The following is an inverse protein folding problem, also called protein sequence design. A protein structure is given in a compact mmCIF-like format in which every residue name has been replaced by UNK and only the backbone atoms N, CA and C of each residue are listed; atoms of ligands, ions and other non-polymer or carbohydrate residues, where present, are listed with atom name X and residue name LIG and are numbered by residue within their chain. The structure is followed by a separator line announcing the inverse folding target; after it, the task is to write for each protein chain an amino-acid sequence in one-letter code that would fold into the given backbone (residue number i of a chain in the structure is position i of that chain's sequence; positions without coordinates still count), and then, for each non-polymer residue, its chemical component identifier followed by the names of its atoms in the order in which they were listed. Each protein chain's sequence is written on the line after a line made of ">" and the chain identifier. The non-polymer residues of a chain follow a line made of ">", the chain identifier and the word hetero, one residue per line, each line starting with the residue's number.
data_IF_886077178653
#
_entry.id   IF_886077178653
#
_cell.length_a   1.000
_cell.length_b   1.000
_cell.length_c   1.000
_cell.angle_alpha   90.00
_cell.angle_beta   90.00
_cell.angle_gamma   90.00
#
_symmetry.space_group_name_H-M   'P 1'
#
loop_
_entity.id
_entity.type
_entity.pdbx_description
1 polymer ?
#
# COMPACT_ATOMS: atom_id res chain seq x y z
N UNK A 1 -61.34 10.50 -25.36
CA UNK A 1 -60.63 9.74 -26.01
C UNK A 1 -59.10 9.33 -25.80
N UNK A 2 -58.84 8.47 -24.64
CA UNK A 2 -57.40 8.51 -24.55
C UNK A 2 -56.31 8.00 -25.36
N UNK A 3 -55.60 8.43 -25.65
CA UNK A 3 -54.32 8.12 -25.74
C UNK A 3 -53.68 7.60 -24.97
N UNK A 4 -53.63 6.18 -25.45
CA UNK A 4 -52.94 5.55 -24.50
C UNK A 4 -51.66 5.60 -25.12
N UNK A 5 -50.76 5.95 -24.37
CA UNK A 5 -48.79 5.92 -24.35
C UNK A 5 -48.55 4.37 -24.30
N UNK A 6 -48.05 3.73 -25.29
CA UNK A 6 -47.30 2.38 -25.73
C UNK A 6 -46.22 2.92 -24.79
N UNK A 7 -46.16 2.22 -23.69
CA UNK A 7 -44.34 2.16 -22.91
C UNK A 7 -43.69 0.92 -24.00
N UNK A 8 -42.48 1.36 -24.42
CA UNK A 8 -41.59 1.14 -25.76
C UNK A 8 -40.40 -0.09 -24.12
N UNK A 9 -40.77 -1.59 -24.43
CA UNK A 9 -39.88 -2.21 -23.75
C UNK A 9 -38.23 -1.61 -23.31
N UNK A 10 -38.24 -0.72 -22.23
CA UNK A 10 -36.52 -0.49 -22.20
C UNK A 10 -35.81 -1.98 -22.25
N UNK A 11 -35.43 -2.11 -23.76
CA UNK A 11 -33.89 -2.75 -24.02
C UNK A 11 -32.98 -1.97 -22.76
N UNK A 12 -32.85 -3.07 -21.99
CA UNK A 12 -31.26 -2.67 -20.95
C UNK A 12 -30.30 -3.62 -21.72
N UNK A 13 -29.46 -2.33 -22.53
CA UNK A 13 -28.55 -2.64 -22.78
C UNK A 13 -27.41 -2.96 -21.81
N UNK A 14 -26.82 -4.41 -22.33
CA UNK A 14 -26.19 -4.91 -21.32
C UNK A 14 -24.29 -3.53 -21.07
N UNK A 15 -24.37 -3.53 -20.57
CA UNK A 15 -23.00 -2.38 -20.26
C UNK A 15 -21.50 -3.50 -20.26
N UNK A 16 -21.10 -3.34 -21.36
CA UNK A 16 -20.09 -3.92 -21.99
C UNK A 16 -19.06 -4.06 -21.23
N UNK A 17 -18.63 -2.85 -20.21
CA UNK A 17 -17.29 -2.97 -19.15
C UNK A 17 -17.99 -3.88 -18.36
N UNK A 18 -19.11 -3.51 -17.67
CA UNK A 18 -19.02 -4.62 -16.19
C UNK A 18 -19.30 -5.90 -16.77
N UNK A 19 -19.98 -6.45 -17.93
CA UNK A 19 -19.49 -7.88 -18.38
C UNK A 19 -18.32 -8.19 -18.39
N UNK A 20 -17.53 -7.39 -18.71
CA UNK A 20 -16.34 -7.81 -19.03
C UNK A 20 -15.56 -8.03 -17.37
N UNK A 21 -15.62 -7.31 -16.53
CA UNK A 21 -15.18 -7.49 -15.49
C UNK A 21 -15.72 -8.25 -14.85
N UNK A 22 -16.85 -8.80 -14.93
CA UNK A 22 -17.74 -10.18 -14.09
C UNK A 22 -17.09 -11.40 -15.08
N UNK A 23 -16.88 -11.29 -16.64
CA UNK A 23 -16.08 -12.33 -16.99
C UNK A 23 -14.62 -12.51 -16.70
N UNK A 24 -14.24 -11.55 -16.37
CA UNK A 24 -12.33 -11.77 -15.89
C UNK A 24 -12.52 -11.86 -14.54
N UNK A 25 -13.31 -11.73 -13.54
CA UNK A 25 -13.84 -12.55 -12.43
C UNK A 25 -14.37 -14.11 -12.16
N UNK A 26 -15.10 -14.39 -12.92
CA UNK A 26 -14.98 -16.03 -13.05
C UNK A 26 -13.97 -16.24 -14.00
N UNK A 27 -13.24 -16.13 -14.71
CA UNK A 27 -11.46 -16.60 -15.27
C UNK A 27 -10.90 -16.58 -14.22
N UNK A 28 -10.86 -15.81 -13.60
CA UNK A 28 -9.95 -15.74 -12.50
C UNK A 28 -10.67 -16.86 -11.05
N UNK A 29 -11.82 -16.87 -10.91
CA UNK A 29 -12.22 -17.78 -9.94
C UNK A 29 -11.73 -19.24 -10.57
N UNK A 30 -12.03 -19.34 -11.84
CA UNK A 30 -11.87 -20.82 -12.32
C UNK A 30 -10.40 -21.34 -12.50
N UNK A 31 -9.55 -19.70 -12.48
CA UNK A 31 -8.14 -20.37 -12.37
C UNK A 31 -7.59 -20.84 -10.60
N UNK A 32 -8.26 -19.95 -10.18
CA UNK A 32 -7.61 -20.30 -8.53
C UNK A 32 -8.43 -21.56 -8.06
N UNK A 33 -9.65 -21.91 -8.78
CA UNK A 33 -10.03 -23.36 -8.61
C UNK A 33 -9.17 -24.42 -8.78
N UNK A 34 -8.80 -24.33 -9.92
CA UNK A 34 -7.99 -25.34 -11.07
C UNK A 34 -6.86 -25.39 -10.32
N UNK A 35 -5.95 -24.41 -10.74
CA UNK A 35 -4.64 -23.86 -10.78
C UNK A 35 -4.19 -24.13 -9.00
N UNK A 36 -4.84 -23.31 -8.21
CA UNK A 36 -4.41 -23.63 -6.75
C UNK A 36 -5.08 -24.73 -5.94
N UNK A 37 -6.54 -24.82 -6.85
CA UNK A 37 -7.25 -26.12 -5.89
C UNK A 37 -6.68 -27.53 -6.10
N UNK A 38 -7.48 -27.68 -7.41
CA UNK A 38 -7.91 -29.28 -7.67
C UNK A 38 -6.66 -29.71 -7.88
N UNK A 39 -5.34 -29.06 -8.61
CA UNK A 39 -3.94 -29.59 -8.86
C UNK A 39 -3.21 -30.44 -7.79
N UNK A 40 -3.73 -29.42 -6.15
CA UNK A 40 -2.96 -29.87 -5.40
C UNK A 40 -3.44 -30.99 -4.25
N UNK A 41 -2.15 -31.86 -4.06
CA UNK A 41 -2.15 -33.31 -3.29
C UNK A 41 -2.95 -33.27 -2.15
N UNK A 42 -3.79 -34.12 -1.51
CA UNK A 42 -5.25 -33.92 -1.05
C UNK A 42 -5.06 -33.98 0.64
N UNK A 43 -2.97 -34.62 0.22
CA UNK A 43 -2.51 -34.01 2.06
C UNK A 43 -1.82 -33.09 1.94
N UNK A 44 -1.97 -31.87 1.16
CA UNK A 44 -1.58 -30.81 1.29
C UNK A 44 -1.78 -29.76 2.73
N UNK A 45 -1.31 -29.38 3.23
CA UNK A 45 -2.11 -28.46 3.93
C UNK A 45 -1.32 -26.88 3.86
N UNK A 46 -1.83 -26.02 4.74
CA UNK A 46 -1.14 -24.70 4.76
C UNK A 46 -1.68 -24.37 5.92
N UNK A 47 -0.18 -23.53 6.67
CA UNK A 47 -0.70 -22.81 8.18
C UNK A 47 -0.69 -21.44 8.24
N UNK A 48 -1.91 -20.62 8.68
CA UNK A 48 -1.81 -19.30 8.70
C UNK A 48 -1.56 -19.24 10.59
N UNK A 49 -0.32 -18.67 10.59
CA UNK A 49 0.25 -18.10 11.42
C UNK A 49 -0.01 -16.77 12.52
N UNK A 50 -0.30 -16.56 13.61
CA UNK A 50 -0.68 -14.78 13.93
C UNK A 50 0.51 -14.60 14.76
N UNK A 51 1.58 -15.64 15.09
CA UNK A 51 2.92 -15.48 15.42
C UNK A 51 3.88 -15.31 14.53
N UNK A 52 4.58 -14.46 14.68
CA UNK A 52 5.26 -14.16 16.17
C UNK A 52 5.90 -12.47 15.63
N UNK A 53 4.89 -11.59 16.28
CA UNK A 53 4.91 -10.29 16.75
C UNK A 53 4.58 -10.18 18.04
N UNK A 54 4.21 -10.75 18.86
CA UNK A 54 3.84 -10.90 20.04
C UNK A 54 5.08 -12.13 21.04
N UNK A 55 5.98 -12.21 20.84
CA UNK A 55 6.95 -12.89 21.59
C UNK A 55 6.88 -12.25 22.85
N UNK A 56 6.40 -11.28 23.60
CA UNK A 56 6.42 -11.05 24.84
C UNK A 56 5.98 -12.83 25.62
N UNK A 57 6.38 -13.21 26.18
CA UNK A 57 6.48 -14.15 27.18
C UNK A 57 5.41 -14.30 28.55
N UNK A 58 4.49 -12.68 27.80
CA UNK A 58 3.69 -12.44 28.91
C UNK A 58 2.43 -11.88 28.03
N UNK A 59 2.28 -12.23 26.35
CA UNK A 59 1.26 -11.78 26.10
C UNK A 59 -0.22 -12.39 26.36
N UNK A 60 -1.20 -11.86 26.63
CA UNK A 60 -2.32 -12.50 27.32
C UNK A 60 -3.07 -13.86 26.17
N UNK A 61 -2.87 -13.58 25.02
CA UNK A 61 -3.95 -14.43 24.23
C UNK A 61 -3.16 -15.09 23.18
N UNK A 62 -2.65 -16.29 22.89
CA UNK A 62 -2.16 -16.69 22.10
C UNK A 62 -3.45 -17.48 21.00
N UNK A 63 -3.52 -16.73 19.59
CA UNK A 63 -3.90 -17.37 18.83
C UNK A 63 -2.76 -18.69 17.65
N UNK A 64 -3.79 -19.67 18.03
CA UNK A 64 -2.92 -20.85 17.74
C UNK A 64 -3.00 -20.91 16.11
N UNK A 65 -2.22 -21.66 15.27
CA UNK A 65 -2.23 -21.42 13.61
C UNK A 65 -3.41 -22.05 13.05
N UNK A 66 -3.57 -21.70 12.36
CA UNK A 66 -5.23 -22.44 12.17
C UNK A 66 -5.06 -23.38 10.44
N UNK A 67 -4.39 -24.41 10.83
CA UNK A 67 -4.07 -25.72 9.68
C UNK A 67 -5.46 -25.64 8.83
N UNK A 68 -5.58 -25.22 7.86
CA UNK A 68 -6.73 -25.62 6.38
C UNK A 68 -5.84 -26.59 5.40
N UNK A 69 -6.55 -27.30 4.93
CA UNK A 69 -6.60 -28.68 3.81
C UNK A 69 -6.73 -27.46 2.40
N UNK A 70 -5.16 -27.14 1.49
CA UNK A 70 -4.69 -26.59 0.80
C UNK A 70 -6.24 -26.74 -0.36
N UNK A 71 -6.25 -27.99 -0.91
CA UNK A 71 -6.80 -27.72 -1.68
C UNK A 71 -8.51 -27.25 -1.64
N UNK A 72 -9.43 -28.05 -0.67
CA UNK A 72 -10.20 -27.52 -0.68
C UNK A 72 -10.72 -26.52 -0.36
N UNK A 73 -9.58 -25.38 0.55
CA UNK A 73 -9.92 -24.24 0.93
C UNK A 73 -9.39 -23.32 -0.30
N UNK A 74 -8.63 -23.71 -1.33
CA UNK A 74 -8.65 -22.90 -2.51
C UNK A 74 -9.44 -23.17 -3.50
N UNK A 75 -9.95 -24.13 -3.74
CA UNK A 75 -11.53 -24.62 -4.53
C UNK A 75 -12.38 -23.81 -3.93
N UNK A 76 -13.19 -23.74 -3.16
CA UNK A 76 -13.99 -22.98 -2.22
C UNK A 76 -14.15 -21.77 -2.16
N UNK A 77 -12.82 -21.00 -2.10
CA UNK A 77 -12.32 -19.30 -2.98
C UNK A 77 -12.66 -19.47 -4.25
N UNK A 78 -11.85 -20.36 -4.81
CA UNK A 78 -12.02 -20.09 -6.77
C UNK A 78 -13.96 -20.09 -7.13
N UNK A 79 -14.45 -20.75 -6.42
CA UNK A 79 -16.05 -21.51 -6.59
C UNK A 79 -16.81 -19.82 -6.42
N UNK A 80 -16.34 -19.11 -5.44
CA UNK A 80 -16.51 -18.43 -4.52
C UNK A 80 -16.36 -16.85 -5.27
N UNK A 81 -15.42 -16.68 -6.01
CA UNK A 81 -14.83 -15.47 -6.72
C UNK A 81 -15.38 -15.88 -8.37
N UNK A 82 -16.02 -17.09 -8.32
CA UNK A 82 -16.81 -17.25 -9.79
C UNK A 82 -18.08 -16.87 -9.69
N UNK A 83 -18.98 -17.65 -8.38
CA UNK A 83 -20.35 -16.85 -8.11
C UNK A 83 -20.62 -15.26 -8.41
N UNK A 84 -19.27 -14.67 -7.33
CA UNK A 84 -19.65 -13.29 -7.27
C UNK A 84 -19.40 -12.76 -8.63
N UNK A 85 -18.67 -13.79 -9.72
CA UNK A 85 -18.53 -13.05 -11.31
C UNK A 85 -19.75 -13.36 -11.99
N UNK A 86 -20.77 -14.52 -11.63
CA UNK A 86 -21.48 -14.59 -12.47
C UNK A 86 -22.79 -13.43 -11.94
N UNK A 87 -22.88 -13.16 -11.03
CA UNK A 87 -23.49 -11.88 -10.35
C UNK A 87 -22.85 -11.19 -10.72
N UNK A 88 -22.17 -9.97 -11.19
CA UNK A 88 -21.85 -9.04 -11.82
C UNK A 88 -22.27 -9.38 -13.31
N UNK A 89 -22.03 -10.41 -13.75
CA UNK A 89 -22.83 -9.97 -15.58
C UNK A 89 -24.28 -10.29 -15.44
N UNK A 90 -24.86 -10.89 -14.39
CA UNK A 90 -26.36 -11.13 -14.12
C UNK A 90 -26.90 -9.72 -13.87
N UNK A 91 -26.32 -9.26 -12.61
CA UNK A 91 -27.29 -8.35 -12.05
C UNK A 91 -27.01 -6.72 -12.29
N UNK A 92 -25.42 -6.64 -13.17
CA UNK A 92 -24.99 -5.56 -13.60
C UNK A 92 -25.14 -4.31 -12.73
N UNK A 93 -24.27 -4.25 -11.45
CA UNK A 93 -24.13 -3.42 -9.86
C UNK A 93 -23.57 -2.54 -10.52
N UNK A 94 -24.08 -1.11 -9.97
CA UNK A 94 -23.04 0.24 -9.81
C UNK A 94 -21.42 0.02 -9.73
N UNK A 95 -21.15 -0.87 -8.79
CA UNK A 95 -20.29 -1.14 -7.83
C UNK A 95 -19.34 -2.07 -8.64
N UNK A 96 -19.51 -2.82 -9.48
CA UNK A 96 -18.72 -3.77 -10.37
C UNK A 96 -17.13 -3.48 -9.95
N UNK A 97 -16.88 -2.49 -9.92
CA UNK A 97 -14.98 -2.35 -9.92
C UNK A 97 -14.79 -2.91 -8.16
N UNK A 98 -15.36 -2.31 -7.22
CA UNK A 98 -15.10 -2.45 -5.74
C UNK A 98 -15.26 -4.13 -5.79
N UNK A 99 -16.01 -4.78 -6.13
CA UNK A 99 -16.53 -6.45 -6.56
C UNK A 99 -15.15 -7.08 -7.14
N UNK A 100 -14.86 -6.31 -7.81
CA UNK A 100 -13.24 -7.27 -8.76
C UNK A 100 -12.17 -6.82 -7.70
N UNK A 101 -12.07 -5.44 -7.05
CA UNK A 101 -11.35 -5.41 -6.24
C UNK A 101 -11.42 -6.32 -4.77
N UNK A 102 -12.22 -7.11 -4.37
CA UNK A 102 -12.95 -8.24 -3.24
C UNK A 102 -12.41 -9.29 -3.99
N UNK A 103 -12.99 -9.99 -5.10
CA UNK A 103 -11.81 -11.30 -5.84
C UNK A 103 -10.46 -10.70 -6.05
N UNK A 104 -9.97 -9.56 -6.36
CA UNK A 104 -8.45 -9.83 -6.49
C UNK A 104 -8.35 -9.84 -4.45
N UNK A 105 -8.98 -9.90 -3.73
CA UNK A 105 -8.61 -10.03 -2.74
C UNK A 105 -8.37 -11.64 -2.20
N UNK A 106 -9.50 -12.19 -3.10
CA UNK A 106 -9.48 -13.70 -2.68
C UNK A 106 -8.68 -14.37 -3.45
N UNK A 107 -8.03 -13.71 -4.70
CA UNK A 107 -6.69 -14.28 -5.21
C UNK A 107 -5.35 -14.17 -4.42
N UNK A 108 -5.07 -13.25 -3.63
CA UNK A 108 -3.86 -13.33 -3.20
C UNK A 108 -3.98 -14.30 -1.82
N UNK A 109 -5.24 -14.13 -1.19
CA UNK A 109 -5.63 -14.89 -0.19
C UNK A 109 -5.14 -16.75 -0.76
N UNK A 110 -5.80 -17.03 -1.52
CA UNK A 110 -6.03 -18.50 -2.20
C UNK A 110 -3.94 -18.58 -2.88
N UNK A 111 -3.40 -17.25 -3.61
CA UNK A 111 -2.32 -17.08 -3.81
C UNK A 111 -0.95 -17.55 -2.67
N UNK A 112 -1.46 -17.12 -1.93
CA UNK A 112 -0.89 -17.57 -0.28
C UNK A 112 -1.08 -18.65 0.09
N UNK A 113 -1.81 -19.46 0.54
CA UNK A 113 -2.71 -20.70 1.08
C UNK A 113 -1.76 -21.70 -0.14
N UNK A 114 -1.61 -21.75 -1.20
CA UNK A 114 -1.49 -22.06 -2.55
C UNK A 114 0.41 -22.50 -2.16
N UNK A 115 0.62 -21.12 -2.37
CA UNK A 115 2.63 -20.64 -1.93
C UNK A 115 2.81 -21.55 -0.65
N UNK A 116 2.30 -21.13 0.50
CA UNK A 116 2.78 -21.78 1.91
C UNK A 116 2.45 -23.12 2.17
N UNK A 117 1.73 -24.14 1.17
CA UNK A 117 1.32 -25.18 1.16
C UNK A 117 2.14 -26.28 1.47
N UNK A 118 1.89 -27.72 2.54
CA UNK A 118 3.13 -28.24 2.45
C UNK A 118 3.24 -28.80 1.10
N UNK A 119 4.87 -29.02 0.68
CA UNK A 119 5.70 -29.07 -0.46
C UNK A 119 5.02 -28.21 -1.64
N UNK A 120 4.93 -26.50 -0.82
CA UNK A 120 5.18 -25.40 -2.06
C UNK A 120 5.99 -25.37 -2.30
N UNK A 121 6.19 -23.46 -3.44
CA UNK A 121 7.17 -23.03 -4.29
C UNK A 121 7.95 -22.11 -2.72
N UNK A 122 7.25 -21.92 -1.45
CA UNK A 122 7.59 -21.22 -0.46
C UNK A 122 8.85 -22.17 0.33
N UNK A 123 10.09 -21.86 0.87
CA UNK A 123 11.17 -22.18 1.73
C UNK A 123 10.08 -22.30 3.55
N UNK A 124 9.16 -21.70 3.52
CA UNK A 124 8.39 -21.80 4.74
C UNK A 124 6.73 -22.40 4.12
N UNK A 125 6.01 -23.24 5.10
CA UNK A 125 4.74 -24.00 5.53
C UNK A 125 3.91 -22.98 5.65
N UNK A 126 4.43 -21.86 6.01
CA UNK A 126 3.51 -20.98 7.44
C UNK A 126 3.20 -19.61 6.54
N UNK A 127 2.02 -18.74 6.37
CA UNK A 127 1.75 -17.49 6.44
C UNK A 127 1.39 -16.91 7.68
N UNK A 128 2.41 -16.03 8.08
CA UNK A 128 2.01 -15.42 9.43
C UNK A 128 1.20 -13.81 8.53
N UNK A 129 -0.03 -13.79 8.85
CA UNK A 129 -1.26 -12.85 8.89
C UNK A 129 -0.57 -11.19 9.13
N UNK A 130 -0.15 -11.45 11.01
CA UNK A 130 0.17 -10.51 11.48
C UNK A 130 1.10 -9.69 10.73
N UNK A 131 2.55 -10.43 10.50
CA UNK A 131 3.34 -9.75 9.90
C UNK A 131 3.07 -9.36 8.40
N UNK A 132 2.30 -10.01 7.75
CA UNK A 132 1.91 -9.73 6.42
C UNK A 132 1.37 -8.10 6.44
N UNK A 133 0.06 -7.78 8.10
CA UNK A 133 -0.34 -6.66 8.23
C UNK A 133 0.50 -5.82 8.77
N UNK A 134 1.96 -5.92 9.12
CA UNK A 134 2.47 -5.01 10.05
C UNK A 134 3.64 -4.43 8.96
N UNK A 135 3.87 -5.50 8.08
CA UNK A 135 5.13 -5.14 6.88
C UNK A 135 3.95 -4.18 5.72
N UNK A 136 2.63 -4.30 5.53
CA UNK A 136 1.84 -3.66 4.72
C UNK A 136 1.53 -2.07 5.28
N UNK A 137 1.31 -2.28 6.53
CA UNK A 137 1.20 -1.13 7.17
C UNK A 137 2.64 0.36 6.83
N UNK A 138 3.95 -0.65 7.30
CA UNK A 138 4.88 0.55 6.91
C UNK A 138 4.98 0.58 5.37
N UNK A 139 4.61 -0.05 4.60
CA UNK A 139 4.72 0.34 3.19
C UNK A 139 3.37 1.46 3.04
N UNK A 140 2.31 1.54 3.41
CA UNK A 140 1.24 1.85 3.64
C UNK A 140 1.76 3.65 3.86
N UNK A 141 2.26 3.47 5.26
CA UNK A 141 2.99 5.05 5.51
C UNK A 141 3.94 5.72 4.85
N UNK A 142 4.54 4.99 4.06
CA UNK A 142 5.27 6.19 3.13
C UNK A 142 4.42 6.62 2.01
N UNK A 143 3.23 5.62 1.27
CA UNK A 143 2.69 6.06 0.42
C UNK A 143 1.90 7.16 0.94
N UNK A 144 0.87 7.09 2.35
CA UNK A 144 0.77 8.07 3.44
C UNK A 144 1.26 9.36 2.83
N UNK A 145 2.52 9.60 2.97
CA UNK A 145 3.39 10.74 3.49
C UNK A 145 3.17 11.04 1.66
N UNK A 146 3.66 10.69 0.76
CA UNK A 146 3.82 10.87 -0.74
C UNK A 146 2.71 11.23 -1.04
N UNK A 147 1.63 10.73 -0.90
CA UNK A 147 0.03 11.59 -0.88
C UNK A 147 -0.62 12.97 -0.46
N UNK A 148 0.27 12.54 0.59
CA UNK A 148 -0.29 14.21 1.35
C UNK A 148 0.86 15.19 0.50
N UNK A 149 1.78 15.32 0.22
CA UNK A 149 2.40 15.80 0.18
C UNK A 149 2.25 15.94 -1.37
N UNK A 150 1.74 15.45 -2.35
CA UNK A 150 1.00 15.13 -3.56
C UNK A 150 -0.10 16.27 -3.55
N UNK A 151 -1.00 16.26 -2.88
CA UNK A 151 -2.17 16.58 -2.35
C UNK A 151 -2.03 18.28 -2.05
N UNK A 152 -0.92 18.42 -1.28
CA UNK A 152 -0.61 19.71 -0.67
C UNK A 152 -0.18 20.79 -2.28
N UNK A 153 0.41 19.75 -2.75
CA UNK A 153 1.46 20.34 -4.48
C UNK A 153 0.17 20.64 -5.49
N UNK A 154 -0.99 19.75 -5.73
CA UNK A 154 -1.48 19.54 -6.99
C UNK A 154 -2.35 21.31 -6.36
N UNK A 155 -2.35 21.41 -4.69
CA UNK A 155 -3.97 22.34 -4.66
C UNK A 155 -2.81 23.76 -4.38
N UNK A 156 -1.33 23.71 -4.59
CA UNK A 156 -0.91 24.74 -4.81
C UNK A 156 -0.64 25.70 -6.20
N UNK A 157 -0.80 24.37 -7.23
CA UNK A 157 -0.61 24.45 -8.71
C UNK A 157 0.76 24.25 -9.31
N UNK A 158 1.45 23.04 -8.49
CA UNK A 158 2.98 22.47 -8.71
C UNK A 158 2.59 21.07 -8.47
N UNK A 159 2.70 20.01 -9.42
CA UNK A 159 2.66 18.67 -9.75
C UNK A 159 3.71 18.10 -9.48
N UNK A 160 4.15 17.61 -7.98
CA UNK A 160 5.39 16.77 -7.40
C UNK A 160 5.90 15.61 -8.01
N UNK A 161 6.17 15.53 -9.03
CA UNK A 161 6.66 13.85 -9.93
C UNK A 161 8.09 13.80 -9.74
N UNK A 162 8.45 14.88 -8.54
CA UNK A 162 9.81 14.26 -7.71
C UNK A 162 10.11 13.70 -6.36
N UNK A 163 8.65 12.92 -6.04
CA UNK A 163 8.32 12.53 -4.51
C UNK A 163 9.09 11.35 -4.17
N UNK A 164 9.12 10.38 -5.26
CA UNK A 164 10.16 9.19 -5.38
C UNK A 164 11.49 9.82 -5.47
N UNK A 165 11.97 10.51 -5.63
CA UNK A 165 13.70 11.35 -5.83
C UNK A 165 13.77 11.70 -4.61
N UNK A 166 12.59 12.14 -3.93
CA UNK A 166 12.57 12.94 -2.65
C UNK A 166 13.03 11.94 -1.39
N UNK A 167 12.21 10.86 -1.31
CA UNK A 167 12.16 9.96 -1.13
C UNK A 167 13.39 8.66 -1.10
N UNK A 168 14.03 8.31 -1.70
CA UNK A 168 15.34 7.98 -2.26
C UNK A 168 16.82 8.70 -2.20
N UNK A 169 16.95 10.41 -1.80
CA UNK A 169 17.32 11.14 -1.04
C UNK A 169 17.49 11.32 0.14
N UNK A 170 16.35 10.80 0.82
CA UNK A 170 15.66 11.30 2.57
C UNK A 170 16.41 9.92 2.71
N UNK A 171 15.95 8.62 2.32
CA UNK A 171 16.25 7.12 2.65
C UNK A 171 18.04 7.25 2.58
N UNK A 172 18.78 7.67 1.70
CA UNK A 172 19.82 7.24 1.75
C UNK A 172 20.89 7.94 2.71
N UNK A 173 20.69 9.53 2.99
CA UNK A 173 20.90 10.01 4.37
C UNK A 173 21.03 9.81 5.09
N UNK A 174 19.36 9.15 5.72
CA UNK A 174 19.10 9.01 6.53
C UNK A 174 19.85 7.92 7.54
N UNK A 175 19.76 6.92 5.89
CA UNK A 175 20.79 6.04 6.89
C UNK A 175 22.32 5.97 7.20
N UNK A 176 22.78 7.14 5.68
CA UNK A 176 24.35 7.14 6.19
C UNK A 176 24.37 7.98 7.67
N UNK A 177 24.14 8.94 7.82
CA UNK A 177 24.07 9.76 8.90
C UNK A 177 23.35 8.84 10.28
N UNK A 178 22.48 8.21 10.15
CA UNK A 178 21.90 6.90 11.49
C UNK A 178 23.30 6.20 11.81
N UNK A 179 23.30 5.55 10.46
CA UNK A 179 24.71 4.71 10.24
C UNK A 179 26.06 5.33 11.37
N UNK A 180 26.52 6.61 10.99
CA UNK A 180 27.18 7.01 10.93
C UNK A 180 27.62 7.72 12.73
N UNK A 181 26.34 8.24 13.36
CA UNK A 181 26.24 9.41 14.41
C UNK A 181 25.92 8.34 15.13
N UNK A 182 24.95 7.21 15.27
CA UNK A 182 24.08 6.52 15.91
C UNK A 182 22.90 7.54 16.47
N UNK A 183 22.90 8.44 15.99
CA UNK A 183 21.25 9.53 16.13
C UNK A 183 20.24 9.24 15.15
N UNK A 184 19.55 8.42 15.73
CA UNK A 184 18.13 8.60 14.90
C UNK A 184 17.40 9.81 14.96
N UNK A 185 17.41 10.76 15.32
CA UNK A 185 16.85 12.18 15.29
C UNK A 185 17.63 13.03 14.40
N UNK A 186 18.66 13.09 14.57
CA UNK A 186 19.90 13.83 14.00
C UNK A 186 19.29 13.12 12.12
N UNK A 187 19.35 11.90 11.73
CA UNK A 187 19.45 11.04 10.71
C UNK A 187 17.26 11.55 10.04
N UNK A 188 16.97 11.21 11.27
CA UNK A 188 15.36 11.89 11.01
C UNK A 188 14.75 13.46 9.95
N UNK A 189 16.11 14.05 11.13
CA UNK A 189 15.66 16.00 10.38
C UNK A 189 16.37 15.79 8.92
N UNK A 190 18.01 15.52 8.65
CA UNK A 190 18.38 15.03 7.85
C UNK A 190 18.02 14.64 6.33
N UNK A 191 17.08 14.04 6.80
CA UNK A 191 16.48 12.98 5.92
C UNK A 191 15.03 13.68 5.02
N UNK A 192 14.52 14.58 6.34
CA UNK A 192 13.35 15.52 6.09
C UNK A 192 13.94 16.51 5.35
N UNK A 193 14.79 17.31 5.66
CA UNK A 193 15.33 18.19 4.93
C UNK A 193 16.28 18.14 3.50
N UNK A 194 16.61 16.65 3.20
CA UNK A 194 16.83 16.37 1.75
C UNK A 194 15.87 16.50 0.99
N UNK A 195 14.58 15.50 1.27
CA UNK A 195 13.37 15.75 0.83
C UNK A 195 12.62 17.06 0.64
N UNK A 196 13.05 18.12 1.58
CA UNK A 196 12.34 19.42 1.11
C UNK A 196 13.28 20.05 0.42
N UNK A 197 14.36 20.11 -0.08
CA UNK A 197 15.21 21.13 -0.53
C UNK A 197 15.53 20.42 -1.52
N UNK A 198 15.03 19.23 -1.89
CA UNK A 198 14.47 18.58 -3.13
C UNK A 198 13.62 19.37 -3.79
N UNK A 199 12.09 19.21 -3.30
CA UNK A 199 11.27 19.71 -3.31
C UNK A 199 10.40 21.37 -3.61
N UNK A 200 11.86 22.04 -2.96
CA UNK A 200 12.14 23.87 -3.03
C UNK A 200 13.21 23.40 -4.52
N UNK A 201 14.12 22.91 -4.80
CA UNK A 201 14.74 22.60 -6.55
C UNK A 201 13.63 22.49 -7.26
N UNK A 202 12.68 21.46 -7.11
CA UNK A 202 11.53 21.67 -8.09
C UNK A 202 10.47 23.03 -8.02
N UNK A 203 10.11 23.15 -6.77
CA UNK A 203 9.46 24.65 -6.89
C UNK A 203 9.77 25.41 -7.43
N UNK A 204 11.43 25.73 -7.48
CA UNK A 204 12.01 26.76 -7.61
C UNK A 204 12.27 27.21 -9.33
N UNK A 205 12.00 25.84 -9.93
CA UNK A 205 12.75 25.75 -11.17
C UNK A 205 11.51 26.23 -11.94
N UNK A 206 10.82 25.18 -11.46
CA UNK A 206 9.04 25.11 -11.93
C UNK A 206 8.41 26.70 -11.85
N UNK A 207 8.40 27.39 -10.73
CA UNK A 207 7.68 28.69 -10.71
C UNK A 207 8.96 29.77 -11.32
N UNK A 208 9.95 29.75 -10.31
CA UNK A 208 11.35 30.89 -11.07
C UNK A 208 11.36 30.74 -12.62
N UNK A 209 11.87 29.63 -13.02
CA UNK A 209 11.90 29.32 -14.58
C UNK A 209 10.98 28.55 -15.35
N UNK A 210 9.76 29.06 -15.07
CA UNK A 210 8.79 28.18 -16.08
C UNK A 210 8.92 27.13 -16.38
N UNK A 211 9.92 26.27 -15.93
CA UNK A 211 10.20 25.14 -16.57
C UNK A 211 8.92 23.59 -16.04
N UNK A 212 8.49 23.00 -17.32
CA UNK A 212 8.24 22.04 -17.05
C UNK A 212 8.30 20.83 -16.02
N UNK A 213 7.14 20.88 -14.85
CA UNK A 213 7.64 20.68 -13.76
C UNK A 213 7.32 18.36 -14.08
N UNK A 214 6.78 18.38 -15.02
CA UNK A 214 7.33 17.10 -15.30
C UNK A 214 8.42 16.31 -16.23
N UNK A 215 9.14 17.10 -16.92
CA UNK A 215 10.47 17.06 -17.24
C UNK A 215 11.85 17.09 -15.91
N UNK A 216 11.13 18.28 -15.47
CA UNK A 216 11.91 18.81 -14.02
C UNK A 216 11.93 17.89 -13.20
N UNK A 217 10.64 16.95 -12.87
CA UNK A 217 10.57 15.60 -11.69
C UNK A 217 11.17 14.28 -12.38
N UNK A 218 10.95 13.83 -14.07
CA UNK A 218 11.49 13.21 -14.07
C UNK A 218 12.79 12.78 -14.34
N UNK A 219 13.84 14.28 -14.03
CA UNK A 219 15.65 14.52 -14.33
C UNK A 219 15.41 14.33 -13.01
N UNK A 220 14.96 14.54 -11.59
CA UNK A 220 15.06 14.76 -10.32
C UNK A 220 15.33 12.92 -9.81
N UNK A 221 14.09 12.34 -10.55
CA UNK A 221 14.12 10.89 -9.93
C UNK A 221 15.21 10.19 -10.75
N UNK A 222 15.63 10.64 -11.93
CA UNK A 222 16.16 9.63 -12.72
C UNK A 222 17.61 9.87 -12.57
N UNK A 223 17.95 11.17 -11.97
CA UNK A 223 18.82 11.80 -11.16
C UNK A 223 19.40 10.90 -9.90
N UNK A 224 18.48 10.77 -8.98
CA UNK A 224 18.26 10.60 -7.64
C UNK A 224 18.92 9.09 -7.26
N UNK A 225 17.38 8.41 -8.43
CA UNK A 225 18.20 6.88 -8.23
C UNK A 225 19.53 6.44 -9.34
N UNK A 226 20.01 7.14 -9.96
CA UNK A 226 21.39 7.08 -10.64
C UNK A 226 22.21 7.13 -9.86
N UNK A 227 21.93 8.23 -8.65
CA UNK A 227 23.42 8.59 -8.13
C UNK A 227 23.44 8.25 -6.70
N UNK A 228 21.85 7.26 -6.12
CA UNK A 228 21.96 6.53 -5.09
C UNK A 228 22.61 5.12 -5.46
N UNK A 229 22.30 4.68 -6.29
CA UNK A 229 22.89 3.03 -6.76
C UNK A 229 24.28 3.19 -7.41
N UNK A 230 24.65 4.58 -7.97
CA UNK A 230 26.27 4.78 -7.85
C UNK A 230 26.89 4.98 -6.90
N UNK A 231 26.96 5.29 -5.83
CA UNK A 231 26.77 5.41 -3.84
C UNK A 231 26.54 4.26 -3.58
N UNK A 232 25.39 3.08 -3.72
CA UNK A 232 25.62 2.34 -3.31
C UNK A 232 26.85 1.06 -3.67
N UNK A 233 26.90 1.38 -5.18
CA UNK A 233 28.39 0.31 -5.54
C UNK A 233 29.60 1.04 -5.03
N UNK A 234 29.77 2.41 -4.63
CA UNK A 234 31.14 2.77 -4.64
C UNK A 234 31.55 3.08 -2.84
N UNK A 235 30.75 3.03 -2.72
CA UNK A 235 30.88 3.75 -0.77
C UNK A 235 30.45 2.73 -0.22
N UNK A 236 28.59 2.24 -0.22
CA UNK A 236 28.18 1.39 0.56
C UNK A 236 28.64 -0.24 0.90
N UNK A 237 28.83 -0.57 -0.86
CA UNK A 237 29.43 -2.13 -1.04
C UNK A 237 30.58 -2.16 -0.16
N UNK A 238 31.18 -1.06 -0.35
CA UNK A 238 32.63 -1.50 0.33
C UNK A 238 33.41 -1.22 1.67
N UNK A 239 31.92 -0.09 2.22
CA UNK A 239 32.08 0.30 3.47
C UNK A 239 30.58 -0.41 3.94
N UNK A 240 30.37 -1.38 4.23
CA UNK A 240 28.54 -1.60 4.95
C UNK A 240 28.86 -1.54 5.94
N UNK A 241 29.29 -1.22 6.27
CA UNK A 241 28.81 0.38 8.28
C UNK A 241 28.46 1.05 7.74
N UNK A 242 28.02 2.04 6.97
CA UNK A 242 27.48 3.28 6.51
C UNK A 242 25.78 2.92 5.72
N UNK A 243 25.67 1.28 6.41
CA UNK A 243 24.60 1.68 5.58
C UNK A 243 23.54 0.53 6.86
N UNK A 244 24.18 0.48 8.05
CA UNK A 244 23.37 -0.48 8.64
C UNK A 244 22.66 0.30 10.22
N UNK A 245 22.47 1.81 9.77
CA UNK A 245 21.45 2.23 10.34
C UNK A 245 20.31 1.66 11.12
N UNK A 246 19.92 2.17 12.13
CA UNK A 246 18.86 1.24 13.39
C UNK A 246 17.22 1.68 12.43
N UNK A 247 16.51 1.37 12.64
CA UNK A 247 15.32 1.29 12.53
C UNK A 247 14.60 1.97 13.44
N UNK A 248 13.56 3.34 12.99
CA UNK A 248 12.66 3.65 14.13
C UNK A 248 12.39 2.67 14.88
N UNK A 249 12.48 3.53 16.24
CA UNK A 249 12.05 2.84 17.30
C UNK A 249 10.40 2.65 17.31
N UNK A 250 9.86 1.50 17.65
CA UNK A 250 8.45 1.68 18.06
C UNK A 250 7.83 2.06 19.05
N UNK A 251 6.60 2.66 18.81
CA UNK A 251 6.40 2.91 20.34
C UNK A 251 5.07 2.49 20.50
N UNK A 252 5.36 1.56 21.69
CA UNK A 252 4.44 0.63 21.76
C UNK A 252 3.08 1.16 23.17
N UNK A 253 1.59 1.64 22.80
CA UNK A 253 0.82 2.25 23.58
C UNK A 253 0.40 0.86 24.29
N UNK A 254 0.63 1.57 26.08
CA UNK A 254 0.55 0.49 26.85
C UNK A 254 -1.01 -0.35 26.49
N UNK A 255 -0.93 -1.82 27.21
CA UNK A 255 -1.99 -2.52 26.99
C UNK A 255 -2.98 -2.42 25.87
N UNK A 256 -2.92 -1.58 25.14
CA UNK A 256 -3.67 -1.68 23.49
C UNK A 256 -2.72 -2.74 22.66
N UNK A 257 -1.22 -2.33 22.78
CA UNK A 257 -0.48 -3.33 22.23
C UNK A 257 -0.23 -4.98 21.90
N UNK A 258 -0.92 -5.57 23.25
CA UNK A 258 -1.41 -6.80 23.70
C UNK A 258 -2.81 -7.33 22.62
N UNK A 259 -3.45 -6.50 22.06
CA UNK A 259 -4.82 -6.80 21.39
C UNK A 259 -3.77 -8.23 20.39
N UNK A 260 -4.71 -9.24 19.81
CA UNK A 260 -3.76 -10.09 19.01
C UNK A 260 -4.28 -9.26 17.67
N UNK A 261 -3.08 -9.07 16.54
CA UNK A 261 -3.44 -8.65 15.58
C UNK A 261 -3.25 -7.48 15.19
N UNK A 262 -4.73 -6.90 15.90
CA UNK A 262 -4.57 -5.21 15.93
C UNK A 262 -3.48 -4.34 16.77
N UNK A 263 -2.78 -5.08 17.95
CA UNK A 263 -1.71 -4.49 18.54
C UNK A 263 -0.93 -4.46 18.28
N UNK A 264 0.18 -4.82 17.88
CA UNK A 264 0.90 -5.19 16.17
C UNK A 264 0.53 -4.33 15.40
N UNK A 265 -0.66 -4.21 14.75
CA UNK A 265 -0.79 -3.53 13.33
C UNK A 265 -1.03 -1.94 13.84
N UNK A 266 -1.67 -1.38 14.87
CA UNK A 266 -1.82 -0.30 14.74
C UNK A 266 -1.11 0.45 16.18
N UNK A 267 -0.96 -0.45 17.64
CA UNK A 267 -0.89 0.17 18.92
C UNK A 267 0.89 -0.01 19.11
N UNK A 268 1.41 -1.17 17.87
CA UNK A 268 3.14 -1.32 18.44
C UNK A 268 3.92 -0.55 16.78
N UNK A 269 3.40 0.78 16.68
CA UNK A 269 3.76 1.16 14.92
C UNK A 269 5.24 1.99 15.59
N UNK A 270 5.81 2.58 14.50
CA UNK A 270 6.82 3.72 14.92
C UNK A 270 6.29 4.88 14.78
N UNK A 271 6.72 6.14 15.37
CA UNK A 271 6.76 7.52 15.46
C UNK A 271 6.13 7.87 14.55
N UNK A 272 6.34 7.83 13.15
CA UNK A 272 6.13 8.21 12.19
C UNK A 272 4.86 7.66 11.79
N UNK A 273 4.29 6.54 11.81
CA UNK A 273 3.17 5.63 11.87
C UNK A 273 2.12 6.90 11.89
N UNK A 274 1.58 6.80 13.92
CA UNK A 274 1.26 7.80 14.44
C UNK A 274 1.09 9.48 13.62
N UNK A 275 2.30 9.64 13.52
CA UNK A 275 2.41 11.03 13.35
C UNK A 275 1.71 11.14 11.34
N UNK A 276 1.93 10.33 10.43
CA UNK A 276 1.28 10.39 9.42
C UNK A 276 -0.32 10.18 9.56
N UNK A 277 -0.72 9.56 10.75
CA UNK A 277 -3.05 10.11 10.88
C UNK A 277 -2.40 11.06 11.30
N UNK A 278 -1.97 12.07 12.39
CA UNK A 278 -2.18 12.74 12.80
C UNK A 278 -2.09 14.11 11.60
N UNK A 279 -1.12 14.03 10.66
CA UNK A 279 -0.29 14.72 9.61
C UNK A 279 -1.87 14.45 8.54
N UNK A 280 -2.74 13.03 8.35
CA UNK A 280 -4.08 13.42 7.84
C UNK A 280 -5.11 14.46 7.94
N UNK A 281 -5.01 14.17 9.66
CA UNK A 281 -6.34 14.77 10.03
C UNK A 281 -5.83 16.51 9.62
N UNK A 282 -4.79 17.12 10.28
CA UNK A 282 -4.13 18.27 10.28
C UNK A 282 -3.92 18.82 8.56
N UNK A 283 -3.81 18.47 7.45
CA UNK A 283 -3.85 18.81 6.71
C UNK A 283 -5.36 18.46 6.02
N UNK A 284 -6.14 17.92 6.29
CA UNK A 284 -7.38 17.50 5.87
C UNK A 284 -8.12 19.17 6.54
N UNK A 285 -8.21 18.94 7.45
CA UNK A 285 -8.72 20.33 8.33
C UNK A 285 -8.13 21.35 8.26
N UNK A 286 -6.86 21.65 7.80
CA UNK A 286 -5.95 23.22 7.13
C UNK A 286 -6.52 23.05 5.80
N UNK A 287 -6.55 22.01 5.00
CA UNK A 287 -6.87 22.68 3.18
C UNK A 287 -8.33 22.92 3.09
N UNK A 288 -9.21 21.95 3.76
CA UNK A 288 -10.55 22.07 3.75
C UNK A 288 -11.60 23.54 4.48
N UNK A 289 -10.95 23.29 5.72
CA UNK A 289 -11.59 24.22 6.97
C UNK A 289 -10.90 25.27 7.84
N UNK A 290 -10.32 26.15 7.03
CA UNK A 290 -9.19 27.20 7.10
C UNK A 290 -8.92 28.43 6.20
N UNK A 291 -8.85 29.63 6.51
CA UNK A 291 -8.83 30.69 5.75
C UNK A 291 -7.15 30.16 4.26
N UNK A 292 -6.07 29.71 5.67
CA UNK A 292 -5.34 29.69 4.32
C UNK A 292 -5.45 28.36 3.57
N UNK A 293 -6.36 27.30 4.14
CA UNK A 293 -6.11 26.40 2.61
C UNK A 293 -7.32 26.83 1.69
N UNK A 294 -8.39 27.98 1.80
CA UNK A 294 -8.41 28.73 0.30
C UNK A 294 -7.89 29.42 0.03
N UNK A 295 -6.66 30.37 0.35
CA UNK A 295 -5.88 30.78 0.13
C UNK A 295 -4.71 29.76 -1.01
N UNK A 296 -4.59 28.83 -0.49
CA UNK A 296 -3.51 27.91 -1.45
C UNK A 296 -4.35 27.34 -2.27
N UNK A 297 -5.61 27.02 -2.27
CA UNK A 297 -6.29 26.54 -3.41
C UNK A 297 -6.85 27.58 -4.38
N UNK A 298 -7.05 28.76 -3.97
CA UNK A 298 -7.31 30.21 -5.13
C UNK A 298 -6.30 29.94 -5.71
N UNK A 299 -4.99 29.97 -5.57
CA UNK A 299 -3.21 30.52 -6.32
C UNK A 299 -3.15 28.95 -7.03
N UNK A 300 -3.61 27.57 -7.02
CA UNK A 300 -3.14 26.76 -7.34
C UNK A 300 -4.62 26.58 -8.70
N UNK A 301 -5.57 27.33 -8.62
CA UNK A 301 -6.79 27.07 -9.71
C UNK A 301 -6.17 28.10 -11.01
N UNK A 302 -5.40 28.90 -10.43
CA UNK A 302 -4.54 29.70 -11.65
C UNK A 302 -3.43 29.94 -11.37
N UNK A 303 -2.69 28.76 -11.88
CA UNK A 303 -0.96 28.59 -11.31
C UNK A 303 -0.25 29.62 -12.68
#
# INVERSE_FOLDING_TARGET
>A
MSTVVSQQPTVHHRDRRVTTIGGLMVALGLFIAVAFGLVVPSWAHSQLTFNPINSAVHAPWHLGALTLETRWSDTLLGVFAMVLGVEVILRQPRRALSRFGGVSILFLLALLLWSSRTSGPASVNFVDLTAVLVGSSSLAMVLIYGALSGVMCERAGVVNIAIEGQFIAGAFLGSMIESTTNNFWLATVAGALAGALLGWILAFLALRYMSDQIIVGVVIVTLLSSLSSYLNLQVLTPYPQYNLGNLAPNLAIPLLYKIPILGPVLFNQTGFFYLAIILIALISFGLFRTRWGLRVRAVGEHP
#
